data_IF_094023894676
#
_entry.id   IF_094023894676
#
_cell.length_a   1.000
_cell.length_b   1.000
_cell.length_c   1.000
_cell.angle_alpha   90.00
_cell.angle_beta   90.00
_cell.angle_gamma   90.00
#
_symmetry.space_group_name_H-M   'P 1'
#
loop_
_entity.id
_entity.type
_entity.pdbx_description
1 polymer ?
#
# COMPACT_ATOMS: atom_id res chain seq x y z
N UNK A 1 -10.45 -7.66 -26.58
CA UNK A 1 -9.53 -8.80 -26.32
C UNK A 1 -8.12 -8.97 -25.56
N UNK A 2 -8.48 -9.72 -24.85
CA UNK A 2 -7.82 -9.86 -23.48
C UNK A 2 -6.95 -11.11 -23.59
N UNK A 3 -5.94 -11.07 -24.10
CA UNK A 3 -5.23 -12.41 -23.76
C UNK A 3 -4.38 -11.94 -22.98
N UNK A 4 -4.43 -12.46 -21.51
CA UNK A 4 -3.25 -13.24 -20.45
C UNK A 4 -3.26 -14.48 -20.70
N UNK A 5 -2.56 -15.30 -21.67
CA UNK A 5 -2.46 -16.66 -21.15
C UNK A 5 -0.61 -16.93 -21.45
N UNK A 6 0.13 -16.93 -20.69
CA UNK A 6 1.71 -18.20 -20.72
C UNK A 6 1.96 -17.97 -18.86
N UNK A 7 0.20 -19.41 -18.41
CA UNK A 7 0.47 -20.28 -17.66
C UNK A 7 2.21 -20.38 -16.65
N UNK A 8 1.21 -19.49 -15.00
CA UNK A 8 2.43 -20.27 -14.29
C UNK A 8 3.58 -19.23 -14.26
N UNK A 9 3.39 -17.58 -14.13
CA UNK A 9 4.57 -16.73 -13.58
C UNK A 9 4.10 -15.36 -12.29
N UNK A 10 3.04 -15.53 -11.64
CA UNK A 10 2.90 -14.70 -10.97
C UNK A 10 2.22 -14.84 -9.41
N UNK A 11 2.22 -15.55 -8.67
CA UNK A 11 1.80 -15.83 -7.15
C UNK A 11 2.53 -14.84 -6.32
N UNK A 12 3.49 -14.23 -6.65
CA UNK A 12 3.95 -12.71 -5.92
C UNK A 12 3.82 -12.22 -7.22
N UNK A 13 3.13 -10.59 -7.61
CA UNK A 13 3.43 -10.21 -8.20
C UNK A 13 3.82 -8.80 -7.60
N UNK A 14 5.24 -8.91 -7.27
CA UNK A 14 6.46 -7.65 -6.90
C UNK A 14 6.39 -6.45 -8.39
N UNK A 15 5.82 -5.28 -7.69
CA UNK A 15 5.96 -4.20 -8.85
C UNK A 15 6.77 -3.50 -7.78
N UNK A 16 8.11 -3.19 -8.74
CA UNK A 16 9.22 -2.57 -8.13
C UNK A 16 9.50 -0.74 -9.06
N UNK A 17 8.70 -0.21 -8.74
CA UNK A 17 8.52 1.06 -8.95
C UNK A 17 9.75 1.91 -9.07
N UNK A 18 11.03 1.99 -9.90
CA UNK A 18 12.40 3.02 -10.14
C UNK A 18 11.66 4.37 -10.44
N UNK A 19 12.17 5.73 -9.22
CA UNK A 19 12.16 6.50 -9.26
C UNK A 19 13.04 7.38 -9.24
N UNK A 20 13.47 8.41 -10.89
CA UNK A 20 14.15 8.92 -11.16
C UNK A 20 13.90 10.66 -10.48
N UNK A 21 15.27 11.35 -10.65
CA UNK A 21 15.90 11.88 -9.80
C UNK A 21 15.63 13.46 -9.51
N UNK A 22 15.61 14.28 -8.01
CA UNK A 22 15.61 15.40 -7.64
C UNK A 22 16.44 15.08 -6.43
N UNK A 23 16.95 16.50 -6.05
CA UNK A 23 18.24 16.57 -5.06
C UNK A 23 17.80 16.17 -3.51
N UNK A 24 18.84 16.14 -2.81
CA UNK A 24 18.91 16.20 -1.75
C UNK A 24 17.86 15.28 -0.77
N UNK A 25 18.21 13.93 -0.11
CA UNK A 25 18.27 13.44 0.89
C UNK A 25 16.40 12.96 1.43
N UNK A 26 15.70 13.07 0.80
CA UNK A 26 14.13 12.73 1.23
C UNK A 26 14.21 11.02 0.75
N UNK A 27 14.19 9.94 2.36
CA UNK A 27 14.35 8.62 1.94
C UNK A 27 12.97 8.86 0.82
N UNK A 28 13.21 7.69 0.02
CA UNK A 28 12.39 7.69 -1.30
C UNK A 28 11.73 6.30 -0.29
N UNK A 29 10.49 6.59 -0.57
CA UNK A 29 9.57 5.50 0.22
C UNK A 29 9.26 4.64 -0.92
N UNK A 30 9.33 3.46 -0.41
CA UNK A 30 8.95 2.34 -1.14
C UNK A 30 7.76 1.27 -0.49
N UNK A 31 6.93 1.43 -1.86
CA UNK A 31 5.44 0.33 -1.42
C UNK A 31 5.31 -0.81 -2.71
N UNK A 32 5.48 -1.25 -1.58
CA UNK A 32 4.84 -2.45 -1.90
C UNK A 32 3.13 -3.29 -2.23
N UNK A 33 3.00 -3.87 -3.52
CA UNK A 33 1.78 -4.48 -4.12
C UNK A 33 1.43 -5.81 -4.06
N UNK A 34 0.43 -6.08 -2.85
CA UNK A 34 0.10 -7.49 -2.72
C UNK A 34 -1.15 -7.79 -2.73
N UNK A 35 -1.01 -9.09 -3.43
CA UNK A 35 -2.32 -9.72 -3.89
C UNK A 35 -3.09 -10.80 -2.50
N UNK A 36 -2.22 -10.76 -1.62
CA UNK A 36 -2.72 -11.57 -0.34
C UNK A 36 -2.73 -10.57 0.66
N UNK A 37 -2.29 -9.02 0.52
CA UNK A 37 -2.66 -8.07 1.85
C UNK A 37 -3.99 -7.66 1.78
N UNK A 38 -5.27 -7.64 2.81
CA UNK A 38 -6.17 -7.44 2.96
C UNK A 38 -6.45 -5.88 2.63
N UNK A 39 -5.75 -4.84 3.55
CA UNK A 39 -5.67 -3.64 3.45
C UNK A 39 -4.60 -2.84 3.26
N UNK A 40 -4.48 -1.57 2.83
CA UNK A 40 -3.61 -1.10 2.60
C UNK A 40 -2.81 -0.47 3.79
N UNK A 41 -1.41 -0.63 3.53
CA UNK A 41 -0.76 0.02 5.31
C UNK A 41 0.50 0.63 5.02
N UNK A 42 0.63 1.43 6.33
CA UNK A 42 1.99 2.57 6.01
C UNK A 42 2.45 2.68 7.12
N UNK A 43 3.42 3.03 7.26
CA UNK A 43 4.20 3.24 8.37
C UNK A 43 4.44 4.57 9.13
N UNK A 44 4.57 5.26 8.51
CA UNK A 44 5.00 6.92 8.22
C UNK A 44 3.47 7.88 8.79
N UNK A 45 3.30 8.64 9.30
CA UNK A 45 2.33 9.68 9.29
C UNK A 45 2.37 10.53 8.67
N UNK A 46 3.41 11.15 8.12
CA UNK A 46 3.77 12.41 7.40
C UNK A 46 3.46 12.36 6.05
N UNK A 47 2.78 10.71 5.98
CA UNK A 47 2.53 10.73 4.29
C UNK A 47 0.54 10.66 4.40
N UNK A 48 0.24 10.93 5.18
CA UNK A 48 -1.58 11.16 5.28
C UNK A 48 -1.58 12.81 4.97
N UNK A 49 -2.39 12.64 4.20
CA UNK A 49 -3.25 14.18 4.52
C UNK A 49 -4.61 13.86 4.71
N UNK A 50 -5.03 12.91 5.50
CA UNK A 50 -6.01 13.15 6.66
C UNK A 50 -5.77 11.28 7.33
N UNK A 51 -5.68 11.52 8.92
CA UNK A 51 -5.19 10.44 9.49
C UNK A 51 -6.09 10.67 10.74
N UNK A 52 -7.39 9.17 10.91
CA UNK A 52 -8.06 9.73 12.61
C UNK A 52 -7.13 8.80 13.13
N UNK A 53 -6.76 9.13 14.20
CA UNK A 53 -6.16 8.56 15.45
C UNK A 53 -6.89 8.04 16.81
N UNK A 54 -8.24 8.30 16.27
CA UNK A 54 -9.09 7.46 17.15
C UNK A 54 -9.47 5.70 17.06
N UNK A 55 -9.13 5.71 15.35
CA UNK A 55 -9.30 4.62 14.93
C UNK A 55 -7.65 3.21 15.66
N UNK A 56 -8.62 2.23 16.55
CA UNK A 56 -7.43 1.60 16.93
C UNK A 56 -7.90 0.15 16.09
N UNK A 57 -6.47 -0.98 15.88
CA UNK A 57 -6.80 -2.27 15.40
C UNK A 57 -5.82 -3.17 15.42
N UNK A 58 -5.77 -4.09 15.36
CA UNK A 58 -4.29 -5.58 15.28
C UNK A 58 -4.57 -5.58 13.47
N UNK A 59 -3.50 -5.98 13.27
CA UNK A 59 -3.37 -6.76 11.76
C UNK A 59 -2.42 -7.88 12.39
N UNK A 60 -3.24 -8.91 11.64
CA UNK A 60 -1.92 -9.85 11.64
C UNK A 60 -0.98 -10.48 10.39
N UNK A 61 -0.07 -10.46 10.23
CA UNK A 61 0.71 -10.69 9.46
C UNK A 61 1.22 -12.41 8.80
N UNK A 62 1.53 -12.60 8.11
CA UNK A 62 1.65 -14.22 7.42
C UNK A 62 2.38 -14.90 8.22
N UNK A 63 3.38 -14.15 9.30
CA UNK A 63 4.22 -14.90 10.04
C UNK A 63 3.48 -14.95 11.64
N UNK A 64 2.32 -14.96 11.20
CA UNK A 64 1.70 -14.90 12.89
C UNK A 64 1.49 -13.96 13.57
N UNK A 65 2.49 -12.89 13.51
CA UNK A 65 2.66 -11.49 14.20
C UNK A 65 1.66 -10.91 14.47
N UNK A 66 1.25 -9.91 15.04
CA UNK A 66 -0.06 -8.73 15.34
C UNK A 66 1.31 -7.56 15.37
N UNK A 67 0.59 -6.61 14.41
CA UNK A 67 0.82 -5.30 14.22
C UNK A 67 -0.28 -4.78 14.75
N UNK A 68 0.06 -3.42 15.56
CA UNK A 68 -1.07 -2.30 16.17
C UNK A 68 -1.38 -1.63 15.07
N UNK A 69 -2.69 -1.30 14.21
CA UNK A 69 -2.92 0.19 13.72
C UNK A 69 -3.23 0.96 14.95
N UNK A 70 -2.51 2.35 14.52
CA UNK A 70 -2.89 3.31 15.45
C UNK A 70 -3.63 4.72 14.62
N UNK A 71 -4.19 4.11 13.61
CA UNK A 71 -5.18 5.05 12.97
C UNK A 71 -5.77 4.44 11.75
N UNK A 72 -6.40 5.34 10.65
CA UNK A 72 -6.57 5.05 9.33
C UNK A 72 -6.73 6.24 8.82
N UNK A 73 -6.52 6.79 7.38
CA UNK A 73 -6.63 7.80 6.89
C UNK A 73 -6.45 7.59 5.13
N UNK A 74 -6.12 8.90 4.79
CA UNK A 74 -5.72 8.60 3.40
C UNK A 74 -4.22 9.45 2.82
N UNK A 75 -3.59 8.29 2.27
CA UNK A 75 -2.47 8.78 2.12
C UNK A 75 -2.22 9.32 0.49
N UNK A 76 -1.45 10.29 -0.01
CA UNK A 76 -0.61 10.69 -1.31
C UNK A 76 0.53 10.05 -1.69
N UNK A 77 0.41 9.26 -2.72
CA UNK A 77 1.39 8.79 -3.62
C UNK A 77 2.02 8.90 -5.02
N UNK A 78 3.17 9.60 -5.06
CA UNK A 78 3.44 10.74 -6.22
C UNK A 78 4.20 9.50 -7.21
N UNK A 79 3.68 8.96 -8.46
CA UNK A 79 4.05 7.80 -9.27
C UNK A 79 4.28 8.50 -10.81
N UNK A 80 5.65 8.75 -11.33
CA UNK A 80 5.86 9.07 -12.60
C UNK A 80 5.43 10.54 -12.65
N UNK A 81 5.36 11.48 -11.57
CA UNK A 81 4.93 12.91 -11.52
C UNK A 81 3.18 13.03 -11.28
N UNK A 82 2.38 11.92 -11.20
CA UNK A 82 1.15 11.63 -11.20
C UNK A 82 1.07 11.23 -9.89
N UNK A 83 -0.44 12.16 -8.91
CA UNK A 83 -0.46 12.08 -7.85
C UNK A 83 -1.64 11.45 -7.62
N UNK A 84 -1.56 9.74 -6.71
CA UNK A 84 -3.23 9.17 -6.40
C UNK A 84 -3.24 9.03 -4.93
N UNK A 85 -4.51 9.45 -4.64
CA UNK A 85 -4.58 9.13 -3.06
C UNK A 85 -5.15 8.11 -2.84
N UNK A 86 -4.76 7.54 -2.04
CA UNK A 86 -5.33 6.19 -1.89
C UNK A 86 -5.92 6.17 -0.25
N UNK A 87 -7.28 5.54 -0.50
CA UNK A 87 -8.22 5.83 0.99
C UNK A 87 -7.86 4.15 1.61
N UNK A 88 -8.52 4.45 3.18
CA UNK A 88 -8.55 3.47 3.79
C UNK A 88 -7.11 2.65 4.09
N UNK A 89 -6.06 3.63 4.38
CA UNK A 89 -5.01 2.97 4.67
C UNK A 89 -4.95 3.29 6.06
N UNK A 90 -4.04 1.59 6.92
CA UNK A 90 -3.85 1.81 8.17
C UNK A 90 -2.70 2.55 8.32
N UNK A 91 -2.65 3.27 9.38
CA UNK A 91 -1.15 3.56 9.76
C UNK A 91 -0.60 2.55 10.91
N UNK A 92 0.66 1.57 10.77
CA UNK A 92 1.36 0.78 11.34
C UNK A 92 2.85 1.01 11.77
N UNK A 93 2.93 1.71 12.63
CA UNK A 93 4.02 2.61 13.00
C UNK A 93 5.21 1.43 12.64
N UNK A 94 5.25 0.02 13.37
CA UNK A 94 5.97 -1.29 13.00
C UNK A 94 6.31 -2.02 12.07
N UNK A 95 5.76 -1.37 11.38
CA UNK A 95 5.68 -1.92 9.41
C UNK A 95 6.78 -1.85 8.97
N UNK A 96 7.36 -3.22 8.48
CA UNK A 96 8.43 -2.57 7.81
C UNK A 96 8.64 -1.74 6.31
N UNK A 97 8.14 -2.76 5.91
CA UNK A 97 7.15 -2.00 4.59
C UNK A 97 6.11 -1.29 3.70
N UNK A 98 5.74 0.01 3.32
CA UNK A 98 4.53 0.42 2.71
C UNK A 98 3.99 -0.77 1.73
N UNK A 99 2.71 -1.36 2.10
CA UNK A 99 2.00 -2.41 1.70
C UNK A 99 0.67 -1.50 0.84
N UNK A 100 0.50 -1.84 -0.56
CA UNK A 100 -1.14 -1.58 -1.13
C UNK A 100 -1.18 -2.64 -1.46
N UNK A 101 -2.69 -3.19 -0.83
CA UNK A 101 -3.62 -4.17 -1.29
C UNK A 101 -3.91 -4.19 -3.03
N UNK A 102 -3.93 -5.19 -3.36
CA UNK A 102 -4.80 -5.48 -4.54
C UNK A 102 -6.22 -5.62 -4.57
N UNK A 103 -6.39 -5.91 -3.59
CA UNK A 103 -8.33 -6.58 -3.04
C UNK A 103 -9.27 -5.74 -3.75
N UNK A 104 -8.82 -4.17 -3.69
CA UNK A 104 -9.92 -3.13 -4.04
C UNK A 104 -10.28 -2.87 -5.84
N UNK A 105 -9.31 -3.66 -6.77
CA UNK A 105 -9.52 -3.82 -7.70
C UNK A 105 -10.50 -4.53 -8.23
N UNK A 106 -10.88 -5.83 -7.45
CA UNK A 106 -12.34 -6.34 -7.74
C UNK A 106 -13.40 -5.71 -7.88
N UNK A 107 -14.21 -4.16 -7.51
CA UNK A 107 -15.42 -3.66 -6.73
C UNK A 107 -16.05 -3.06 -7.64
N UNK A 108 -14.89 -2.36 -8.68
CA UNK A 108 -15.72 -1.37 -9.80
C UNK A 108 -16.73 -2.00 -11.17
N UNK A 109 -16.27 -3.25 -11.70
CA UNK A 109 -17.15 -3.74 -12.86
C UNK A 109 -18.55 -4.50 -13.10
N UNK A 110 -19.14 -4.05 -11.85
CA UNK A 110 -20.80 -4.68 -11.59
C UNK A 110 -21.54 -3.66 -10.83
N UNK A 111 -22.06 -2.73 -11.81
CA UNK A 111 -23.46 -2.32 -11.49
C UNK A 111 -23.66 -1.81 -13.30
#
# INVERSE_FOLDING_TARGET
>A
MWFMDRRNLADDLLLMAEMDEQPAQEKRTLWFMDSGCSNHMCNNDKMFTSLNKDFSHSVKLGNNNKLEVKGKGIVKIVLNGVTYAVGDVYFVPNLKNNMLSMDNYKKKDFQ
#
